data_IF_731747070576
#
_entry.id   IF_731747070576
#
_cell.length_a   1.000
_cell.length_b   1.000
_cell.length_c   1.000
_cell.angle_alpha   90.00
_cell.angle_beta   90.00
_cell.angle_gamma   90.00
#
_symmetry.space_group_name_H-M   'P 1'
#
loop_
_entity.id
_entity.type
_entity.pdbx_description
1 polymer ?
#
# COMPACT_ATOMS: atom_id res chain seq x y z
N UNK A 1 -18.91 -14.57 -0.26
CA UNK A 1 -18.79 -13.30 -1.27
C UNK A 1 -20.00 -12.32 -1.15
N UNK A 2 -20.72 -12.37 0.04
CA UNK A 2 -21.60 -11.74 0.65
C UNK A 2 -21.09 -11.22 1.80
N UNK A 3 -19.97 -10.88 2.23
CA UNK A 3 -19.28 -11.36 3.91
C UNK A 3 -18.96 -10.01 4.18
N UNK A 4 -18.86 -8.31 3.36
CA UNK A 4 -18.35 -7.48 3.63
C UNK A 4 -19.57 -6.29 4.66
N UNK A 5 -19.35 -6.20 5.37
CA UNK A 5 -20.18 -5.72 6.84
C UNK A 5 -20.80 -4.18 6.33
N UNK A 6 -19.80 -3.42 5.23
CA UNK A 6 -20.46 -2.24 5.23
C UNK A 6 -21.04 -2.72 4.17
N UNK A 7 -21.21 -3.29 3.05
CA UNK A 7 -22.35 -3.36 2.02
C UNK A 7 -23.71 -4.14 2.59
N UNK A 8 -23.39 -5.05 3.24
CA UNK A 8 -24.61 -5.44 4.44
C UNK A 8 -25.28 -4.18 4.78
N UNK A 9 -24.59 -3.47 5.92
CA UNK A 9 -24.90 -2.72 6.34
C UNK A 9 -26.25 -1.17 5.65
N UNK A 10 -25.47 -1.57 4.21
CA UNK A 10 -25.96 -0.36 3.31
C UNK A 10 -27.41 -0.62 2.80
N UNK A 11 -27.61 -1.64 3.10
CA UNK A 11 -29.12 -2.37 2.55
C UNK A 11 -30.35 -2.24 3.33
N UNK A 12 -29.78 -2.69 4.39
CA UNK A 12 -31.10 -2.96 5.49
C UNK A 12 -30.55 -3.23 7.21
N UNK A 13 -30.81 -3.03 7.83
CA UNK A 13 -30.73 -3.25 9.49
C UNK A 13 -28.81 -2.97 9.48
N UNK A 14 -29.03 -1.45 9.82
CA UNK A 14 -27.92 -1.10 9.54
C UNK A 14 -26.93 -1.21 11.11
N UNK A 15 -27.78 -1.18 12.25
CA UNK A 15 -27.26 -1.45 13.09
C UNK A 15 -26.57 -2.41 13.79
N UNK A 16 -27.59 -3.96 13.84
CA UNK A 16 -27.38 -5.12 13.85
C UNK A 16 -26.09 -5.59 13.35
N UNK A 17 -26.05 -4.92 12.23
CA UNK A 17 -25.15 -5.72 11.62
C UNK A 17 -23.59 -5.15 11.87
N UNK A 18 -23.77 -3.74 12.16
CA UNK A 18 -22.28 -3.03 12.56
C UNK A 18 -22.20 -3.89 13.81
N UNK A 19 -23.35 -4.07 15.10
CA UNK A 19 -23.01 -4.49 16.04
C UNK A 19 -22.52 -5.81 16.43
N UNK A 20 -23.01 -6.83 15.42
CA UNK A 20 -22.95 -7.94 15.13
C UNK A 20 -21.30 -8.61 14.92
N UNK A 21 -20.75 -7.61 13.71
CA UNK A 21 -19.25 -7.51 12.99
C UNK A 21 -18.29 -7.11 14.44
N UNK A 22 -18.97 -5.91 15.41
CA UNK A 22 -18.06 -5.46 16.60
C UNK A 22 -17.78 -6.39 17.58
N UNK A 23 -18.94 -7.14 17.56
CA UNK A 23 -18.68 -8.76 18.49
C UNK A 23 -17.91 -9.86 18.38
N UNK A 24 -18.01 -9.80 17.15
CA UNK A 24 -17.07 -10.71 16.14
C UNK A 24 -15.72 -10.48 15.62
N UNK A 25 -15.68 -9.52 15.77
CA UNK A 25 -14.37 -8.68 15.29
C UNK A 25 -14.16 -9.10 14.12
N UNK A 26 -15.01 -8.91 12.93
CA UNK A 26 -14.60 -9.06 11.37
C UNK A 26 -14.06 -8.10 11.07
N UNK A 27 -13.23 -8.49 10.14
CA UNK A 27 -12.12 -7.73 9.01
C UNK A 27 -13.19 -7.61 7.49
N UNK A 28 -13.04 -6.52 7.37
CA UNK A 28 -13.46 -5.88 6.00
C UNK A 28 -12.24 -5.67 4.76
N UNK A 29 -12.05 -6.05 4.12
CA UNK A 29 -11.01 -5.34 3.20
C UNK A 29 -11.29 -4.59 1.95
N UNK A 30 -12.63 -4.25 2.15
CA UNK A 30 -13.00 -3.20 1.10
C UNK A 30 -12.64 -3.51 -0.40
N UNK A 31 -13.05 -4.63 -0.59
CA UNK A 31 -12.94 -5.11 -2.12
C UNK A 31 -14.30 -4.63 -2.77
N UNK A 32 -15.56 -4.92 -2.60
CA UNK A 32 -16.63 -4.63 -2.63
C UNK A 32 -16.90 -3.04 -3.76
N UNK A 33 -17.61 -2.54 -4.51
CA UNK A 33 -17.83 -1.10 -5.02
C UNK A 33 -18.54 0.03 -4.03
N UNK A 34 -19.75 -1.03 -2.95
CA UNK A 34 -20.08 -0.02 -2.19
C UNK A 34 -19.57 0.45 -0.80
N UNK A 35 -18.80 -0.22 -0.03
CA UNK A 35 -17.62 -0.16 0.34
C UNK A 35 -16.83 0.83 -0.21
N UNK A 36 -15.99 0.62 -0.86
CA UNK A 36 -15.31 1.86 -2.00
C UNK A 36 -15.94 3.36 -2.14
N UNK A 37 -17.14 2.94 -2.57
CA UNK A 37 -17.66 4.46 -2.56
C UNK A 37 -17.99 5.03 -1.14
N UNK A 38 -18.32 4.35 -0.26
CA UNK A 38 -18.19 4.76 1.12
C UNK A 38 -17.37 5.52 1.56
N UNK A 39 -16.52 4.77 1.20
CA UNK A 39 -14.88 5.29 1.71
C UNK A 39 -14.27 6.43 0.99
N UNK A 40 -14.78 7.07 -0.17
CA UNK A 40 -14.32 7.55 -1.37
C UNK A 40 -12.86 7.29 -1.62
N UNK A 41 -12.74 6.11 -2.24
CA UNK A 41 -11.68 4.79 -2.98
C UNK A 41 -12.02 4.46 -4.14
N UNK A 42 -11.70 4.83 -5.09
CA UNK A 42 -11.68 4.09 -6.87
C UNK A 42 -12.00 2.68 -6.82
N UNK A 43 -13.14 2.22 -7.41
CA UNK A 43 -13.02 1.15 -7.28
C UNK A 43 -12.48 0.51 -8.30
N UNK A 44 -12.43 -1.13 -8.07
CA UNK A 44 -11.49 -2.19 -9.12
C UNK A 44 -12.22 -2.39 -10.12
N UNK A 45 -13.36 -1.82 -11.03
CA UNK A 45 -13.99 -2.63 -12.03
C UNK A 45 -14.02 -0.72 -13.06
N UNK A 46 -14.31 -1.09 -14.17
CA UNK A 46 -14.12 -0.24 -15.48
C UNK A 46 -13.19 0.62 -15.37
N UNK A 47 -12.87 1.79 -15.38
CA UNK A 47 -11.74 2.61 -15.33
C UNK A 47 -10.57 2.20 -14.39
N UNK A 48 -10.98 2.06 -13.37
CA UNK A 48 -10.41 1.77 -11.87
C UNK A 48 -9.62 0.25 -12.08
N UNK A 49 -9.85 -0.78 -12.93
CA UNK A 49 -9.45 -2.10 -13.36
C UNK A 49 -7.79 -2.18 -13.69
N UNK A 50 -7.78 -0.82 -14.00
CA UNK A 50 -6.23 -0.66 -14.19
C UNK A 50 -5.29 0.72 -13.55
N UNK A 51 -3.59 0.60 -13.45
CA UNK A 51 -3.24 1.85 -13.01
C UNK A 51 -2.30 2.22 -14.51
N UNK A 52 -2.26 3.43 -14.68
CA UNK A 52 -1.21 4.02 -15.23
C UNK A 52 -0.20 4.23 -14.65
N UNK A 53 1.27 3.84 -15.49
CA UNK A 53 2.30 4.39 -14.96
C UNK A 53 3.04 4.83 -16.01
N UNK A 54 3.66 6.23 -15.74
CA UNK A 54 4.04 6.92 -16.14
C UNK A 54 5.67 6.12 -16.35
N UNK A 55 5.95 6.18 -18.24
CA UNK A 55 7.29 5.46 -18.84
C UNK A 55 8.42 6.53 -18.39
N UNK A 56 9.19 6.17 -17.71
CA UNK A 56 10.43 6.45 -17.40
C UNK A 56 11.49 6.49 -18.35
N UNK A 57 12.02 7.59 -19.11
CA UNK A 57 12.70 7.08 -19.61
C UNK A 57 14.70 6.89 -19.39
N UNK A 58 14.39 6.03 -17.92
CA UNK A 58 15.99 6.11 -17.43
C UNK A 58 16.38 5.03 -17.95
N UNK A 59 17.79 4.69 -18.50
CA UNK A 59 18.76 3.56 -18.90
C UNK A 59 18.95 3.13 -17.70
N UNK A 60 19.31 1.86 -18.15
CA UNK A 60 19.17 0.48 -16.72
C UNK A 60 20.80 1.24 -16.31
N UNK A 61 21.66 1.56 -17.13
CA UNK A 61 23.10 1.79 -16.97
C UNK A 61 23.19 3.12 -15.81
N UNK A 62 22.28 3.58 -15.71
CA UNK A 62 22.05 4.90 -14.11
C UNK A 62 22.11 4.26 -12.97
N UNK A 63 21.31 3.01 -12.93
CA UNK A 63 20.79 2.33 -11.57
C UNK A 63 22.08 2.14 -11.10
N UNK A 64 23.98 2.00 -11.18
CA UNK A 64 24.98 1.79 -11.09
C UNK A 64 25.01 2.58 -9.50
N UNK A 65 25.46 1.91 -8.23
CA UNK A 65 25.98 2.67 -7.22
C UNK A 65 27.20 3.13 -7.67
N UNK A 66 26.85 4.77 -8.00
CA UNK A 66 28.10 5.74 -8.03
C UNK A 66 29.84 5.57 -6.73
N UNK A 67 30.89 5.24 -7.54
CA UNK A 67 32.08 5.29 -6.66
C UNK A 67 31.93 6.20 -5.50
N UNK A 68 32.21 5.97 -4.51
CA UNK A 68 31.95 7.63 -3.30
C UNK A 68 33.54 7.56 -3.91
N UNK A 69 33.73 9.29 -4.03
CA UNK A 69 34.97 9.87 -4.15
C UNK A 69 36.02 10.05 -2.58
N UNK A 70 35.44 9.53 -1.82
CA UNK A 70 35.81 9.96 -0.43
C UNK A 70 36.02 8.51 0.26
N UNK A 71 35.74 7.05 -0.14
CA UNK A 71 35.69 5.56 0.45
C UNK A 71 36.99 6.01 0.66
N UNK A 72 37.73 5.92 -0.57
CA UNK A 72 39.23 5.81 -0.66
C UNK A 72 40.24 6.25 0.20
N UNK A 73 39.71 7.40 0.55
CA UNK A 73 40.85 8.30 1.43
C UNK A 73 40.64 7.92 3.03
N UNK A 74 39.35 7.44 3.32
CA UNK A 74 38.35 6.97 4.57
C UNK A 74 39.02 5.66 5.21
N UNK A 75 39.27 4.26 4.10
CA UNK A 75 39.72 3.63 4.53
C UNK A 75 41.22 3.00 5.23
N UNK A 76 41.77 4.43 5.47
CA UNK A 76 43.15 4.20 6.88
C UNK A 76 42.77 5.01 8.05
N UNK A 77 41.96 6.01 7.64
CA UNK A 77 41.47 7.15 8.56
C UNK A 77 40.56 6.90 9.88
N UNK A 78 39.65 6.35 9.50
CA UNK A 78 38.17 6.07 10.29
C UNK A 78 38.90 4.84 11.30
N UNK A 79 39.03 5.20 12.31
CA UNK A 79 38.72 4.41 13.49
C UNK A 79 37.30 3.37 13.60
N UNK A 80 38.01 2.03 13.87
CA UNK A 80 36.99 0.58 13.28
C UNK A 80 35.26 0.29 14.21
N UNK A 81 35.44 1.73 15.14
CA UNK A 81 33.92 1.82 15.57
C UNK A 81 32.55 2.42 14.81
N UNK A 82 33.39 2.61 13.68
CA UNK A 82 32.13 3.78 12.34
C UNK A 82 32.22 3.22 11.53
N UNK A 83 32.95 1.45 11.47
CA UNK A 83 32.29 0.60 10.05
C UNK A 83 31.02 -0.07 10.46
N UNK A 84 29.97 0.90 10.19
CA UNK A 84 28.42 0.17 9.16
C UNK A 84 28.33 -1.15 8.31
N UNK A 85 28.14 -2.03 9.06
CA UNK A 85 27.31 -3.52 8.02
C UNK A 85 26.57 -3.07 7.33
#
# INVERSE_FOLDING_TARGET
MRDSVLQLASFEKTTDHLFDAAFYMKKDLVEGVSERIILGQTMGIGTGAFKLAAKSNISDNSFKKRDTVFESLCSGVVPTCISVQ
#
